data_IF_078455856574
#
_entry.id   IF_078455856574
#
_cell.length_a   1.000
_cell.length_b   1.000
_cell.length_c   1.000
_cell.angle_alpha   90.00
_cell.angle_beta   90.00
_cell.angle_gamma   90.00
#
_symmetry.space_group_name_H-M   'P 1'
#
loop_
_entity.id
_entity.type
_entity.pdbx_description
1 polymer ?
#
# COMPACT_ATOMS: atom_id res chain seq x y z
N UNK A 1 21.00 -16.58 13.82
CA UNK A 1 20.13 -16.39 12.06
C UNK A 1 19.41 -15.67 12.11
N UNK A 2 18.92 -15.39 11.50
CA UNK A 2 18.16 -13.83 10.73
C UNK A 2 17.03 -14.50 10.50
N UNK A 3 15.93 -14.99 10.49
CA UNK A 3 15.11 -15.33 10.07
C UNK A 3 13.90 -14.70 9.65
N UNK A 4 14.28 -13.83 8.19
CA UNK A 4 13.22 -12.94 7.71
C UNK A 4 13.90 -12.59 6.90
N UNK A 5 14.36 -12.73 5.38
CA UNK A 5 14.41 -12.09 4.26
C UNK A 5 12.83 -11.98 3.65
N UNK A 6 11.99 -11.04 3.61
CA UNK A 6 10.83 -11.40 2.63
C UNK A 6 11.31 -11.63 1.25
N UNK A 7 10.63 -12.44 0.71
CA UNK A 7 11.35 -12.81 -1.05
C UNK A 7 11.33 -11.21 -1.53
N UNK A 8 12.26 -11.05 -2.88
CA UNK A 8 12.22 -9.90 -3.42
C UNK A 8 10.70 -9.78 -4.39
N UNK A 9 10.64 -9.00 -4.16
CA UNK A 9 9.35 -8.61 -5.13
C UNK A 9 7.93 -9.28 -4.33
N UNK A 10 7.79 -9.95 -3.29
CA UNK A 10 6.77 -10.15 -2.34
C UNK A 10 5.53 -9.49 -2.13
N UNK A 11 5.92 -8.32 -1.68
CA UNK A 11 5.18 -7.43 -1.81
C UNK A 11 4.31 -6.64 -2.89
N UNK A 12 5.26 -6.49 -3.90
CA UNK A 12 4.49 -6.25 -5.40
C UNK A 12 3.05 -7.16 -4.87
N UNK A 13 3.74 -8.45 -5.62
CA UNK A 13 2.95 -9.60 -6.22
C UNK A 13 1.87 -9.52 -5.23
N UNK A 14 1.74 -9.43 -3.63
CA UNK A 14 0.96 -9.36 -2.77
C UNK A 14 0.04 -8.10 -2.88
N UNK A 15 0.25 -7.32 -3.46
CA UNK A 15 -0.62 -5.61 -3.85
C UNK A 15 -1.26 -6.34 -5.41
N UNK A 16 -0.29 -6.53 -6.07
CA UNK A 16 -0.86 -7.15 -7.57
C UNK A 16 -2.37 -7.55 -7.01
N UNK A 17 -2.11 -9.23 -6.40
CA UNK A 17 -2.92 -10.00 -6.56
C UNK A 17 -4.23 -9.43 -5.51
N UNK A 18 -4.34 -8.52 -4.57
CA UNK A 18 -5.10 -8.38 -3.84
C UNK A 18 -5.82 -6.81 -4.01
N UNK A 19 -5.13 -6.00 -4.87
CA UNK A 19 -5.69 -4.78 -5.32
C UNK A 19 -5.41 -4.26 -7.04
N UNK A 20 -5.79 -5.04 -7.61
CA UNK A 20 -6.11 -5.26 -9.01
C UNK A 20 -6.79 -6.67 -9.61
N UNK A 21 -7.84 -6.97 -8.65
CA UNK A 21 -8.22 -8.04 -9.12
C UNK A 21 -9.96 -7.87 -8.81
N UNK A 22 -10.55 -7.87 -9.80
CA UNK A 22 -12.31 -7.54 -10.01
C UNK A 22 -13.02 -7.95 -9.13
N UNK A 23 -12.31 -9.27 -8.68
CA UNK A 23 -13.14 -10.03 -7.34
C UNK A 23 -13.01 -10.34 -6.52
N UNK A 24 -11.78 -9.28 -5.89
CA UNK A 24 -11.81 -9.15 -4.21
C UNK A 24 -12.07 -8.66 -3.66
N UNK A 25 -12.86 -8.38 -2.51
CA UNK A 25 -13.95 -7.79 -1.83
C UNK A 25 -12.70 -6.91 -0.71
N UNK A 26 -11.81 -5.86 -1.58
CA UNK A 26 -10.63 -5.19 -0.84
C UNK A 26 -10.54 -3.69 -1.76
N UNK A 27 -10.18 -2.81 -1.36
CA UNK A 27 -9.84 -1.70 -2.05
C UNK A 27 -8.77 -1.98 -3.06
N UNK A 28 -9.57 -1.67 -4.41
CA UNK A 28 -8.51 -1.44 -5.73
C UNK A 28 -8.38 -0.29 -6.54
N UNK A 29 -7.05 -0.61 -7.25
CA UNK A 29 -6.44 0.37 -7.80
C UNK A 29 -7.51 0.72 -9.08
N UNK A 30 -7.45 2.40 -9.40
CA UNK A 30 -7.93 1.97 -10.70
C UNK A 30 -6.93 2.79 -11.91
N UNK A 31 -5.42 3.22 -11.14
CA UNK A 31 -4.22 3.76 -11.91
C UNK A 31 -3.85 2.29 -12.48
N UNK A 32 -2.77 2.30 -13.64
CA UNK A 32 -1.89 1.63 -14.21
C UNK A 32 -0.79 1.01 -12.81
N UNK A 33 -0.50 -0.08 -13.35
CA UNK A 33 0.61 -0.76 -12.36
C UNK A 33 2.09 0.16 -12.79
N UNK A 34 2.23 0.37 -13.77
CA UNK A 34 3.53 0.96 -13.91
C UNK A 34 2.94 2.46 -13.36
N UNK A 35 2.11 3.34 -13.68
CA UNK A 35 1.75 4.69 -12.77
C UNK A 35 1.78 4.33 -11.42
N UNK A 36 1.53 3.15 -10.50
CA UNK A 36 1.40 3.14 -9.33
C UNK A 36 2.58 2.78 -8.55
N UNK A 37 3.58 2.08 -9.64
CA UNK A 37 5.58 2.62 -9.24
C UNK A 37 5.93 3.70 -9.33
N UNK A 38 5.29 4.41 -10.16
CA UNK A 38 5.94 5.91 -10.35
C UNK A 38 5.53 6.81 -8.80
N UNK A 39 3.94 6.60 -8.56
CA UNK A 39 4.02 6.78 -7.64
C UNK A 39 4.38 6.45 -6.02
N UNK A 40 4.67 5.28 -5.68
CA UNK A 40 5.51 4.86 -4.89
C UNK A 40 7.16 5.43 -4.66
N UNK A 41 7.62 5.43 -5.39
CA UNK A 41 8.84 5.76 -5.99
C UNK A 41 8.95 7.78 -5.82
N UNK A 42 7.72 8.07 -5.78
CA UNK A 42 7.62 9.99 -5.66
C UNK A 42 8.30 10.09 -4.71
N UNK A 43 8.73 11.39 -4.29
CA UNK A 43 9.48 12.24 -3.22
C UNK A 43 8.31 12.23 -2.12
N UNK A 44 7.04 12.62 -2.74
CA UNK A 44 6.01 12.38 -1.85
C UNK A 44 5.47 11.48 -0.94
N UNK A 45 5.75 10.34 -1.22
CA UNK A 45 5.13 9.14 -0.87
C UNK A 45 6.19 8.65 -0.09
N UNK A 46 7.54 8.69 -0.33
CA UNK A 46 9.02 8.30 0.32
C UNK A 46 8.89 9.23 1.57
N UNK A 47 8.98 11.16 1.15
CA UNK A 47 8.96 11.57 2.16
C UNK A 47 7.99 11.47 3.61
N UNK A 48 6.26 10.98 3.17
CA UNK A 48 5.47 11.16 4.18
C UNK A 48 5.87 10.09 5.55
N UNK A 49 5.92 10.96 6.52
CA UNK A 49 5.76 10.19 7.95
C UNK A 49 5.21 9.32 7.87
N UNK A 50 5.16 7.89 9.16
CA UNK A 50 5.23 7.03 9.45
C UNK A 50 3.46 7.72 10.15
N UNK A 51 2.71 7.41 10.03
CA UNK A 51 1.16 7.40 10.66
C UNK A 51 0.82 6.49 12.00
N UNK A 52 0.86 5.12 11.52
CA UNK A 52 0.53 4.44 12.45
C UNK A 52 1.57 3.32 12.26
N UNK A 53 2.19 2.28 13.57
CA UNK A 53 2.72 1.08 13.48
C UNK A 53 1.55 -0.19 13.85
N UNK A 54 1.97 -0.85 13.02
CA UNK A 54 0.77 -2.23 13.47
C UNK A 54 1.68 -3.44 13.79
N UNK A 55 1.61 -3.89 14.86
CA UNK A 55 2.33 -5.40 15.24
C UNK A 55 1.44 -6.59 14.26
N UNK A 56 1.98 -7.42 13.44
CA UNK A 56 2.42 -8.58 12.67
C UNK A 56 3.32 -9.53 13.29
N UNK A 57 2.82 -10.62 12.37
CA UNK A 57 3.47 -12.16 13.37
C UNK A 57 4.66 -12.11 12.35
N UNK A 58 5.08 -11.50 11.30
CA UNK A 58 6.37 -10.98 10.35
C UNK A 58 7.06 -9.96 11.23
N UNK A 59 6.95 -9.21 12.10
CA UNK A 59 7.11 -8.14 12.69
C UNK A 59 6.43 -6.45 12.45
N UNK A 60 6.41 -5.26 13.27
CA UNK A 60 5.90 -4.46 12.98
C UNK A 60 6.18 -3.98 11.16
N UNK A 61 4.37 -3.30 10.84
CA UNK A 61 4.15 -2.58 9.47
C UNK A 61 4.35 -1.30 10.00
N UNK A 62 5.12 -0.38 9.16
CA UNK A 62 4.66 1.30 9.29
C UNK A 62 4.15 1.75 8.12
N UNK A 63 2.66 2.31 8.49
CA UNK A 63 1.74 2.50 7.78
C UNK A 63 2.09 4.29 7.39
N UNK A 64 2.35 4.80 6.10
CA UNK A 64 2.03 6.05 5.82
C UNK A 64 0.54 6.15 4.87
N UNK A 65 0.08 6.99 5.93
CA UNK A 65 -0.96 7.80 4.88
C UNK A 65 -0.60 8.83 3.44
N UNK A 66 -0.84 8.93 2.20
CA UNK A 66 -0.87 9.61 2.00
C UNK A 66 -1.91 10.10 0.91
N UNK A 67 -2.15 11.71 0.61
CA UNK A 67 -3.22 11.93 -0.29
C UNK A 67 -2.53 12.42 -1.68
N UNK A 68 -2.82 11.75 -2.99
CA UNK A 68 -2.08 11.93 -4.42
C UNK A 68 -2.27 13.01 -5.03
N UNK A 69 -3.69 13.47 -4.61
CA UNK A 69 -4.13 14.67 -4.99
C UNK A 69 -4.82 14.55 -6.39
N UNK A 70 -5.11 12.85 -6.91
CA UNK A 70 -6.25 12.58 -7.56
C UNK A 70 -6.52 11.22 -7.43
N UNK A 71 -7.64 10.98 -7.83
CA UNK A 71 -8.10 9.48 -8.16
C UNK A 71 -7.63 8.54 -7.85
N UNK A 72 -7.07 7.55 -7.62
CA UNK A 72 -6.06 6.60 -7.97
C UNK A 72 -7.21 4.37 -7.25
N UNK A 73 -8.31 5.24 -7.10
CA UNK A 73 -8.66 3.99 -6.99
C UNK A 73 -10.09 4.09 -5.59
N UNK A 74 -10.89 2.66 -5.77
CA UNK A 74 -11.95 2.60 -4.56
C UNK A 74 -11.02 2.16 -3.34
N UNK A 75 -11.60 2.61 -2.25
CA UNK A 75 -11.72 2.63 -0.63
C UNK A 75 -12.98 1.44 -0.32
N UNK A 76 -12.46 0.58 0.13
CA UNK A 76 -13.41 -0.41 0.81
C UNK A 76 -14.06 -0.22 1.84
N UNK A 77 -12.87 0.78 2.79
CA UNK A 77 -13.68 1.56 3.83
C UNK A 77 -14.64 2.54 3.76
N UNK A 78 -14.33 2.80 2.80
CA UNK A 78 -15.88 3.53 2.47
C UNK A 78 -16.30 3.10 1.26
N UNK A 79 -17.23 2.24 1.07
CA UNK A 79 -18.30 1.90 0.25
C UNK A 79 -17.15 1.61 -0.86
N UNK A 80 -16.59 1.46 -1.42
CA UNK A 80 -15.30 1.47 -2.48
C UNK A 80 -15.98 2.85 -3.43
N UNK A 81 -15.95 4.07 -2.97
CA UNK A 81 -16.11 5.27 -3.37
C UNK A 81 -14.80 5.62 -3.86
N UNK A 82 -14.73 6.38 -5.00
CA UNK A 82 -13.31 6.63 -5.40
C UNK A 82 -12.49 7.66 -4.23
N UNK A 83 -11.41 7.39 -4.45
CA UNK A 83 -10.51 7.98 -3.64
C UNK A 83 -9.03 8.48 -4.09
N UNK A 84 -8.11 9.70 -3.65
CA UNK A 84 -7.38 10.15 -3.89
C UNK A 84 -6.03 9.18 -2.76
N UNK A 85 -6.21 9.02 -1.75
CA UNK A 85 -5.71 8.32 -0.39
C UNK A 85 -5.11 7.18 -0.68
N UNK A 86 -3.60 7.02 -0.37
CA UNK A 86 -3.49 5.69 -0.25
C UNK A 86 -2.70 5.59 0.98
N UNK A 87 -2.63 4.00 1.58
CA UNK A 87 -2.12 3.64 2.62
C UNK A 87 -1.00 2.76 2.12
N UNK A 88 0.35 3.49 2.38
CA UNK A 88 1.71 2.35 2.14
C UNK A 88 2.03 1.52 3.21
N UNK A 89 2.46 0.48 3.38
CA UNK A 89 2.98 -0.56 4.43
C UNK A 89 4.49 -0.95 3.92
N UNK A 90 5.20 -0.86 4.81
CA UNK A 90 6.21 -1.25 4.66
C UNK A 90 6.86 -2.06 6.07
N UNK A 91 8.26 -2.62 5.97
CA UNK A 91 8.62 -3.65 7.17
C UNK A 91 9.76 -1.92 8.02
N UNK A 92 10.31 -2.74 8.90
CA UNK A 92 11.61 -1.72 9.28
C UNK A 92 12.84 -1.67 8.28
N UNK A 93 12.96 -2.28 6.92
CA UNK A 93 14.14 -1.90 6.20
C UNK A 93 13.54 -1.02 5.19
N UNK A 94 12.26 -0.63 5.00
CA UNK A 94 11.54 0.23 4.10
C UNK A 94 10.94 -0.90 2.65
N UNK A 95 11.58 -1.96 3.22
CA UNK A 95 10.71 -3.02 2.07
C UNK A 95 9.00 -2.51 1.41
N UNK A 96 8.48 -2.60 0.70
CA UNK A 96 7.17 -2.69 0.07
C UNK A 96 6.60 -4.09 0.70
N UNK A 97 5.87 -3.89 1.77
CA UNK A 97 4.88 -5.12 2.07
C UNK A 97 3.51 -5.12 1.60
N UNK A 98 3.12 -3.78 1.19
CA UNK A 98 1.37 -3.64 0.45
C UNK A 98 1.04 -2.14 0.47
N UNK A 99 0.62 -1.48 -0.59
CA UNK A 99 -0.20 -0.53 -0.70
C UNK A 99 -1.71 -0.74 -1.25
N UNK A 100 -2.81 0.31 -1.27
CA UNK A 100 -4.16 0.10 -1.37
C UNK A 100 -4.82 1.71 -1.36
N UNK A 101 -5.44 1.74 -1.97
CA UNK A 101 -6.44 3.08 -2.13
C UNK A 101 -7.12 2.82 -0.82
N UNK A 102 -7.22 4.39 -0.40
CA UNK A 102 -7.69 4.54 1.34
C UNK A 102 -6.94 4.40 2.38
N UNK A 103 -7.37 4.76 3.91
CA UNK A 103 -6.89 4.70 4.66
C UNK A 103 -7.55 3.77 5.88
N UNK A 104 -6.59 3.20 6.60
CA UNK A 104 -7.16 2.25 7.79
C UNK A 104 -7.51 2.88 8.98
N UNK A 105 -8.87 2.38 8.58
CA UNK A 105 -9.71 3.11 10.23
C UNK A 105 -9.42 1.59 11.22
#
# INVERSE_FOLDING_TARGET
>A
MRNGSQAEGAGWNHLINEHYSAVKNKSQFTVSQDELRQILQSKEVVSTPVTKVLPSADGPRFVREVDIGKNIGTDKFNNFSPTTKMSVLTDEAGNLVSAFPGVLK
#
